data_IF_923937678985
#
_entry.id   IF_923937678985
#
_cell.length_a   1.000
_cell.length_b   1.000
_cell.length_c   1.000
_cell.angle_alpha   90.00
_cell.angle_beta   90.00
_cell.angle_gamma   90.00
#
_symmetry.space_group_name_H-M   'P 1'
#
loop_
_entity.id
_entity.type
_entity.pdbx_description
1 polymer ?
#
# COMPACT_ATOMS: atom_id res chain seq x y z
N UNK A 1 6.48 11.17 -43.14
CA UNK A 1 6.11 11.41 -42.25
C UNK A 1 6.48 12.53 -41.85
N UNK A 2 4.94 13.44 -42.14
CA UNK A 2 4.79 14.68 -41.85
C UNK A 2 4.49 15.29 -40.47
N UNK A 3 5.28 16.56 -40.00
CA UNK A 3 6.12 17.40 -39.06
C UNK A 3 3.99 18.22 -38.17
N UNK A 4 3.38 17.38 -38.92
CA UNK A 4 1.53 17.63 -38.08
C UNK A 4 1.16 17.07 -37.78
N UNK A 5 1.72 15.78 -37.12
CA UNK A 5 1.22 15.24 -35.59
C UNK A 5 1.76 15.68 -34.42
N UNK A 6 2.23 16.89 -34.04
CA UNK A 6 3.12 17.27 -32.52
C UNK A 6 2.15 18.59 -32.28
N UNK A 7 0.96 18.68 -32.84
CA UNK A 7 0.54 20.17 -32.63
C UNK A 7 -0.79 19.95 -32.10
N UNK A 8 -1.43 18.70 -31.49
CA UNK A 8 -2.28 19.04 -30.42
C UNK A 8 -2.54 18.18 -29.45
N UNK A 9 -1.18 18.79 -28.18
CA UNK A 9 -1.13 18.42 -27.09
C UNK A 9 -1.61 19.53 -26.34
N UNK A 10 -3.12 19.11 -26.17
CA UNK A 10 -3.26 19.91 -24.83
C UNK A 10 -2.59 20.78 -23.64
N UNK A 11 -2.79 22.19 -23.62
CA UNK A 11 -2.01 22.90 -22.29
C UNK A 11 -1.39 22.52 -21.17
N UNK A 12 -1.77 21.31 -20.60
CA UNK A 12 -1.96 20.44 -19.49
C UNK A 12 -1.07 19.43 -19.62
N UNK A 13 -0.74 18.61 -20.94
CA UNK A 13 0.40 17.93 -21.16
C UNK A 13 2.12 18.85 -21.29
N UNK A 14 1.97 19.66 -21.60
CA UNK A 14 3.69 20.66 -21.94
C UNK A 14 3.73 20.42 -20.73
N UNK A 15 2.92 21.30 -19.32
CA UNK A 15 3.24 21.08 -18.24
C UNK A 15 4.20 20.79 -17.45
N UNK A 16 3.79 19.04 -17.52
CA UNK A 16 4.54 18.30 -16.66
C UNK A 16 5.81 17.90 -16.99
N UNK A 17 5.73 17.48 -18.56
CA UNK A 17 6.76 17.05 -19.31
C UNK A 17 8.27 18.44 -19.11
N UNK A 18 7.50 19.45 -18.87
CA UNK A 18 8.13 20.73 -18.98
C UNK A 18 8.89 20.43 -17.54
N UNK A 19 8.05 19.94 -16.43
CA UNK A 19 8.58 20.31 -15.21
C UNK A 19 9.55 18.95 -14.64
N UNK A 20 9.28 17.52 -15.40
CA UNK A 20 10.20 16.97 -15.31
C UNK A 20 11.72 17.14 -15.99
N UNK A 21 11.36 17.95 -16.78
CA UNK A 21 12.53 18.15 -18.24
C UNK A 21 13.21 19.72 -17.22
N UNK A 22 12.80 20.46 -16.52
CA UNK A 22 13.28 21.59 -15.65
C UNK A 22 13.76 20.86 -14.08
N UNK A 23 13.36 19.84 -13.87
CA UNK A 23 13.94 19.13 -12.43
C UNK A 23 15.53 18.14 -12.99
N UNK A 24 15.28 17.97 -13.94
CA UNK A 24 16.71 17.47 -14.91
C UNK A 24 17.56 18.10 -15.23
N UNK A 25 17.53 19.02 -15.89
CA UNK A 25 18.30 20.20 -15.96
C UNK A 25 19.02 20.89 -14.74
N UNK A 26 17.63 21.00 -13.81
CA UNK A 26 18.94 20.93 -12.38
C UNK A 26 19.06 20.00 -11.66
N UNK A 27 19.62 19.00 -12.44
CA UNK A 27 20.45 18.05 -11.85
C UNK A 27 19.69 17.33 -10.89
N UNK A 28 18.76 17.22 -10.86
CA UNK A 28 17.81 16.21 -10.39
C UNK A 28 17.15 15.07 -10.87
N UNK A 29 17.46 13.94 -9.87
CA UNK A 29 17.01 12.26 -10.83
C UNK A 29 15.38 12.40 -10.17
N UNK A 30 14.68 12.59 -11.22
CA UNK A 30 13.03 12.30 -11.15
C UNK A 30 12.81 10.71 -11.50
N UNK A 31 11.96 10.58 -10.20
CA UNK A 31 11.36 9.05 -9.35
C UNK A 31 9.78 9.34 -9.80
N UNK A 32 9.14 8.19 -10.24
CA UNK A 32 8.04 7.93 -10.18
C UNK A 32 7.27 7.15 -9.36
N UNK A 33 6.07 7.55 -8.34
CA UNK A 33 5.23 6.62 -7.21
C UNK A 33 3.84 6.81 -8.10
N UNK A 34 3.79 5.45 -8.33
CA UNK A 34 2.67 4.44 -9.08
C UNK A 34 1.71 3.77 -8.61
N UNK A 35 0.68 4.35 -7.63
CA UNK A 35 -0.41 3.96 -6.85
C UNK A 35 -1.82 4.06 -7.99
N UNK A 36 -2.58 2.91 -8.24
CA UNK A 36 -3.46 2.60 -8.78
C UNK A 36 -4.87 2.82 -7.42
N UNK A 37 -4.30 2.45 -6.07
CA UNK A 37 -5.43 2.38 -5.34
C UNK A 37 -5.19 3.60 -3.87
N UNK A 38 -5.98 3.88 -3.22
CA UNK A 38 -5.80 4.26 -1.67
C UNK A 38 -4.61 3.14 -0.87
N UNK A 39 -4.45 1.91 -0.74
CA UNK A 39 -3.74 1.24 -0.52
C UNK A 39 -2.64 1.11 -0.84
N UNK A 40 -1.99 1.32 -2.25
CA UNK A 40 -0.92 1.65 -2.59
C UNK A 40 0.00 3.07 -2.27
N UNK A 41 -0.84 3.49 -1.90
CA UNK A 41 -0.20 4.96 -0.45
C UNK A 41 0.72 3.73 0.32
N UNK A 42 -0.09 3.48 1.23
CA UNK A 42 0.55 2.87 2.21
C UNK A 42 2.06 2.23 2.48
N UNK A 43 1.99 1.85 1.31
CA UNK A 43 3.42 1.24 0.81
C UNK A 43 4.36 1.59 0.67
N UNK A 44 4.02 2.84 -0.46
CA UNK A 44 4.68 3.65 -1.30
C UNK A 44 5.14 4.96 -0.28
N UNK A 45 4.35 5.22 0.49
CA UNK A 45 4.77 6.43 1.70
C UNK A 45 5.66 6.81 2.38
N UNK A 46 6.51 5.64 3.59
CA UNK A 46 7.95 5.83 3.73
C UNK A 46 8.92 6.11 2.55
N UNK A 47 8.69 5.18 1.73
CA UNK A 47 9.75 5.43 0.46
C UNK A 47 9.77 6.68 -0.08
N UNK A 48 8.15 7.55 -0.52
CA UNK A 48 8.64 8.76 -0.32
C UNK A 48 9.00 9.82 0.69
N UNK A 49 8.76 9.33 1.55
CA UNK A 49 9.49 10.68 2.78
C UNK A 49 10.93 10.51 2.22
N UNK A 50 11.40 9.28 2.28
CA UNK A 50 12.94 9.21 2.71
C UNK A 50 13.68 9.93 0.88
N UNK A 51 12.97 9.75 -0.15
CA UNK A 51 13.28 10.40 -1.75
C UNK A 51 13.06 11.46 -0.97
N UNK A 52 11.81 12.23 -0.35
CA UNK A 52 12.19 13.65 -0.69
C UNK A 52 13.21 14.78 0.42
N UNK A 53 13.89 13.78 1.29
CA UNK A 53 14.50 14.41 2.41
C UNK A 53 16.13 14.72 1.69
N UNK A 54 16.12 13.75 0.03
CA UNK A 54 17.19 14.49 -0.66
C UNK A 54 16.71 15.17 -2.07
N UNK A 55 18.07 16.21 -1.98
CA UNK A 55 17.50 17.36 -2.70
C UNK A 55 18.21 16.90 -4.39
N UNK A 56 18.78 15.99 -4.66
CA UNK A 56 18.98 15.50 -5.64
C UNK A 56 18.15 14.75 -6.26
N UNK A 57 16.70 14.27 -5.86
CA UNK A 57 15.58 13.34 -5.82
C UNK A 57 14.39 14.16 -6.49
N UNK A 58 13.26 14.94 -7.00
CA UNK A 58 12.37 14.74 -7.04
C UNK A 58 11.40 13.64 -7.57
N UNK A 59 10.88 13.44 -6.46
CA UNK A 59 10.06 12.35 -6.23
C UNK A 59 7.88 12.87 -7.02
N UNK A 60 7.77 11.94 -7.40
CA UNK A 60 6.22 12.55 -8.30
C UNK A 60 5.54 11.13 -7.59
N UNK A 61 3.56 11.55 -7.91
CA UNK A 61 2.74 10.69 -7.69
C UNK A 61 1.98 10.93 -8.38
N UNK A 62 2.05 9.63 -9.39
CA UNK A 62 1.15 8.84 -10.59
C UNK A 62 -0.09 8.35 -9.90
N UNK A 63 -0.85 9.04 -9.82
CA UNK A 63 -2.41 8.68 -9.07
C UNK A 63 -3.71 7.93 -9.97
N UNK A 64 -4.23 6.84 -9.80
CA UNK A 64 -5.68 6.55 -10.45
C UNK A 64 -6.57 7.77 -9.88
N UNK A 65 -7.10 8.22 -10.85
CA UNK A 65 -8.29 9.46 -10.58
C UNK A 65 -9.69 8.14 -10.80
N UNK A 66 -9.98 7.44 -9.46
CA UNK A 66 -10.86 7.12 -8.87
C UNK A 66 -10.94 8.23 -7.93
N UNK A 67 -12.62 8.65 -7.54
CA UNK A 67 -12.79 9.72 -6.16
C UNK A 67 -12.50 9.12 -5.26
N UNK A 68 -12.98 7.79 -5.04
CA UNK A 68 -12.25 7.06 -3.88
C UNK A 68 -10.48 7.39 -3.54
N UNK A 69 -10.12 7.07 -4.41
CA UNK A 69 -8.42 6.88 -4.11
C UNK A 69 -7.68 8.75 -3.61
N UNK A 70 -8.86 9.94 -4.33
CA UNK A 70 -8.44 11.05 -3.93
C UNK A 70 -9.01 11.43 -2.27
N UNK A 71 -10.46 10.92 -1.56
CA UNK A 71 -10.68 10.93 -0.68
C UNK A 71 -9.86 10.37 0.80
N UNK A 72 -9.08 9.16 0.46
CA UNK A 72 -8.55 8.26 0.70
C UNK A 72 -7.12 8.87 0.91
N UNK A 73 -6.41 9.49 0.01
CA UNK A 73 -5.02 10.51 0.39
C UNK A 73 -5.38 11.17 0.49
N UNK A 74 -6.76 12.13 0.89
CA UNK A 74 -6.24 13.25 2.00
C UNK A 74 -6.42 12.87 3.46
N UNK A 75 -6.80 11.83 3.82
CA UNK A 75 -7.03 11.67 4.85
C UNK A 75 -6.05 10.55 5.63
N UNK A 76 -5.38 10.09 4.88
CA UNK A 76 -4.04 8.92 4.99
C UNK A 76 -2.87 10.15 4.72
N UNK A 77 -2.96 10.93 4.06
CA UNK A 77 -1.62 11.53 4.73
C UNK A 77 -2.01 12.73 5.79
N UNK A 78 -0.57 11.97 6.83
CA UNK A 78 -0.76 12.78 7.67
C UNK A 78 -0.28 14.00 8.42
N UNK A 79 0.00 14.48 7.28
CA UNK A 79 0.54 16.45 7.46
C UNK A 79 -0.36 17.26 6.66
N UNK A 80 -0.43 18.59 6.77
CA UNK A 80 -0.89 19.66 5.84
C UNK A 80 0.34 19.15 4.69
N UNK A 81 1.38 19.59 5.40
CA UNK A 81 2.95 19.92 4.24
C UNK A 81 2.85 18.18 3.07
N UNK A 82 3.02 17.41 3.81
CA UNK A 82 2.86 15.96 3.30
C UNK A 82 1.97 16.57 2.34
N UNK A 83 0.68 16.92 2.73
CA UNK A 83 -0.94 16.81 1.53
C UNK A 83 -0.19 18.04 0.44
N UNK A 84 0.97 18.73 0.82
CA UNK A 84 0.73 20.50 0.21
C UNK A 84 1.68 19.94 -0.84
N UNK A 85 2.69 18.84 -0.41
CA UNK A 85 3.77 18.27 -1.37
C UNK A 85 3.49 17.26 -2.25
N UNK A 86 2.73 16.44 -1.78
CA UNK A 86 1.88 15.06 -2.69
C UNK A 86 0.90 15.88 -3.88
N UNK A 87 0.14 16.96 -3.23
CA UNK A 87 -0.92 17.92 -4.55
C UNK A 87 -0.12 18.09 -5.30
N UNK A 88 1.11 18.98 -4.94
CA UNK A 88 1.75 19.70 -6.09
C UNK A 88 2.70 18.97 -6.73
N UNK A 89 3.09 17.28 -6.59
CA UNK A 89 3.64 16.91 -7.66
C UNK A 89 2.64 15.09 -7.98
N UNK A 90 1.22 15.46 -8.02
CA UNK A 90 0.06 14.76 -8.05
C UNK A 90 -0.41 14.64 -9.50
N UNK A 91 -0.45 13.48 -10.18
CA UNK A 91 -0.31 13.47 -11.51
C UNK A 91 -2.00 12.77 -11.81
N UNK A 92 -2.84 12.86 -12.40
CA UNK A 92 -4.33 12.49 -12.56
C UNK A 92 -4.03 11.54 -13.68
N UNK A 93 -4.32 10.33 -14.07
CA UNK A 93 -4.96 8.61 -14.43
C UNK A 93 -5.08 9.39 -15.79
N UNK A 94 -6.32 9.82 -16.01
CA UNK A 94 -6.76 10.55 -17.85
C UNK A 94 -5.56 11.50 -18.25
N UNK A 95 -4.47 11.81 -17.61
CA UNK A 95 -3.60 12.53 -18.64
C UNK A 95 -2.32 11.85 -18.98
N UNK A 96 -2.19 10.62 -17.61
CA UNK A 96 -1.62 9.09 -18.17
C UNK A 96 -1.54 8.76 -19.16
N UNK A 97 -2.60 8.09 -19.27
CA UNK A 97 -2.79 7.73 -20.72
C UNK A 97 -1.76 8.24 -22.05
N UNK A 98 -2.25 9.53 -21.73
CA UNK A 98 -1.97 10.50 -23.31
C UNK A 98 -0.39 11.02 -22.67
N UNK A 99 0.33 10.71 -21.34
CA UNK A 99 1.60 11.07 -21.53
C UNK A 99 2.24 9.81 -21.98
N UNK A 100 2.09 8.35 -22.38
CA UNK A 100 2.50 7.19 -22.77
C UNK A 100 2.74 7.26 -24.02
N UNK A 101 2.13 8.71 -24.73
CA UNK A 101 2.42 9.13 -26.09
C UNK A 101 3.77 10.05 -26.41
N UNK A 102 3.96 10.71 -24.91
CA UNK A 102 5.34 11.65 -25.02
C UNK A 102 5.81 11.11 -24.14
N UNK A 103 6.61 10.18 -24.23
CA UNK A 103 7.75 9.87 -23.36
C UNK A 103 8.03 10.63 -21.97
N UNK A 104 7.23 9.96 -20.94
CA UNK A 104 7.64 9.77 -19.19
C UNK A 104 9.43 10.03 -19.31
N UNK A 105 9.65 11.64 -19.08
CA UNK A 105 11.25 11.61 -18.50
C UNK A 105 11.73 10.86 -17.11
N UNK A 106 11.28 10.07 -16.71
CA UNK A 106 11.53 9.06 -15.14
C UNK A 106 12.41 8.84 -15.42
N UNK A 107 13.64 8.94 -14.52
CA UNK A 107 14.81 7.70 -14.17
C UNK A 107 14.48 6.81 -13.39
N UNK A 108 13.15 6.54 -12.81
CA UNK A 108 13.08 5.22 -12.12
C UNK A 108 11.32 5.32 -11.84
N UNK A 109 10.41 4.23 -11.65
CA UNK A 109 9.53 4.31 -11.34
C UNK A 109 9.54 2.82 -10.12
N UNK A 110 8.85 3.79 -9.44
CA UNK A 110 7.76 2.64 -8.28
C UNK A 110 7.00 2.07 -7.87
N UNK A 111 6.65 0.86 -8.05
CA UNK A 111 4.92 0.81 -8.00
C UNK A 111 4.77 -0.24 -6.89
N UNK A 112 3.51 -0.05 -6.11
CA UNK A 112 3.16 -0.93 -5.31
C UNK A 112 2.12 -1.81 -6.22
N UNK A 113 1.85 -1.88 -7.89
CA UNK A 113 0.88 -2.81 -8.00
C UNK A 113 1.63 -3.62 -9.63
N UNK A 114 0.82 -4.62 -9.25
CA UNK A 114 1.78 -5.99 -10.58
C UNK A 114 0.26 -6.13 -11.57
N UNK A 115 -0.13 -5.68 -13.03
CA UNK A 115 -1.22 -5.92 -13.51
C UNK A 115 -2.29 -4.92 -13.74
N UNK A 116 -3.06 -4.17 -14.57
CA UNK A 116 -4.14 -3.20 -14.57
C UNK A 116 -3.89 -2.29 -14.98
N UNK A 117 -5.15 -1.83 -15.75
CA UNK A 117 -4.91 -1.10 -16.61
C UNK A 117 -4.60 0.99 -15.84
N UNK A 118 -4.26 1.81 -16.51
CA UNK A 118 -2.96 1.78 -17.24
C UNK A 118 -1.49 1.70 -16.63
N UNK A 119 -0.62 0.72 -17.00
CA UNK A 119 0.42 1.47 -16.97
C UNK A 119 1.20 1.51 -18.22
N UNK A 120 1.06 3.27 -18.34
CA UNK A 120 1.53 4.07 -19.80
C UNK A 120 2.92 4.18 -19.23
N UNK A 121 3.72 3.58 -18.76
CA UNK A 121 5.18 3.74 -18.12
C UNK A 121 5.80 3.18 -19.81
N UNK A 122 6.74 3.60 -19.92
CA UNK A 122 7.70 3.85 -21.25
C UNK A 122 8.14 2.74 -20.74
N UNK A 123 8.37 1.15 -21.25
CA UNK A 123 9.10 -0.13 -21.08
C UNK A 123 10.15 0.04 -20.85
N UNK A 124 11.13 1.34 -20.90
CA UNK A 124 12.33 1.55 -20.91
C UNK A 124 12.80 2.63 -19.76
N UNK A 125 11.93 2.55 -19.12
CA UNK A 125 11.97 3.21 -17.49
C UNK A 125 12.07 2.15 -16.54
N UNK A 126 13.40 1.84 -16.03
CA UNK A 126 13.36 0.69 -14.85
C UNK A 126 12.70 1.05 -13.43
N UNK A 127 11.53 -0.12 -13.64
CA UNK A 127 10.20 -0.29 -12.53
C UNK A 127 10.66 -1.24 -11.62
N UNK A 128 10.73 -0.62 -10.21
CA UNK A 128 10.57 -1.64 -8.98
C UNK A 128 9.24 -1.47 -8.72
N UNK A 129 8.86 -3.26 -8.23
CA UNK A 129 7.80 -3.93 -7.56
C UNK A 129 7.67 -4.10 -5.96
N UNK A 130 7.04 -2.94 -5.58
CA UNK A 130 7.14 -3.06 -3.61
C UNK A 130 5.27 -4.13 -3.55
N UNK A 131 6.02 -5.10 -2.86
CA UNK A 131 4.98 -5.87 -2.59
C UNK A 131 3.61 -5.94 -1.42
N UNK A 132 2.50 -5.59 -1.49
CA UNK A 132 1.23 -5.58 -0.77
C UNK A 132 1.48 -6.15 0.38
N UNK A 133 2.28 -6.55 1.23
CA UNK A 133 2.18 -7.60 2.09
C UNK A 133 3.08 -8.37 2.04
N UNK A 134 3.68 -9.00 3.62
CA UNK A 134 4.40 -10.03 3.72
C UNK A 134 3.99 -11.59 3.29
N UNK A 135 4.23 -12.36 2.69
CA UNK A 135 3.49 -13.21 1.72
C UNK A 135 3.27 -14.73 3.02
N UNK A 136 2.22 -15.41 2.97
CA UNK A 136 2.15 -16.11 3.95
C UNK A 136 0.98 -17.44 2.73
N UNK A 137 0.96 -17.09 1.79
CA UNK A 137 -0.18 -17.58 0.90
C UNK A 137 0.81 -18.23 -0.53
N UNK A 138 0.74 -19.43 -0.94
CA UNK A 138 0.81 -19.28 -2.50
C UNK A 138 0.47 -18.54 -3.34
N UNK A 139 1.33 -17.48 -3.92
CA UNK A 139 0.95 -17.06 -5.15
C UNK A 139 0.88 -17.33 -6.15
N UNK A 140 0.09 -17.82 -6.83
CA UNK A 140 -0.67 -19.00 -7.79
C UNK A 140 -0.26 -18.09 -9.00
N UNK A 141 -0.58 -16.86 -9.21
CA UNK A 141 -0.57 -15.89 -10.49
C UNK A 141 0.09 -14.47 -9.83
N UNK A 142 1.09 -14.35 -10.39
CA UNK A 142 1.78 -12.89 -10.49
C UNK A 142 1.58 -12.12 -11.98
N UNK A 143 0.91 -10.96 -12.10
CA UNK A 143 0.34 -10.59 -13.13
C UNK A 143 1.60 -9.87 -13.89
N UNK A 144 1.34 -10.18 -14.94
CA UNK A 144 2.56 -9.78 -16.10
C UNK A 144 3.42 -9.31 -15.60
N UNK A 145 4.76 -9.63 -15.34
CA UNK A 145 5.94 -9.28 -15.07
C UNK A 145 7.25 -8.71 -15.96
N UNK A 146 6.32 -8.62 -17.03
CA UNK A 146 7.60 -8.09 -17.83
C UNK A 146 7.09 -6.33 -17.76
N UNK A 147 6.53 -5.62 -17.44
CA UNK A 147 6.63 -4.53 -16.67
C UNK A 147 7.30 -3.70 -15.80
N UNK A 148 7.66 -5.27 -14.56
CA UNK A 148 8.79 -4.82 -13.61
C UNK A 148 9.57 -5.71 -13.38
N UNK A 149 10.72 -5.59 -13.89
CA UNK A 149 12.05 -6.18 -13.82
C UNK A 149 12.73 -5.87 -12.69
N UNK A 150 12.33 -5.22 -11.51
CA UNK A 150 13.15 -4.79 -10.45
C UNK A 150 11.78 -5.30 -9.00
N UNK A 151 12.24 -6.27 -8.05
CA UNK A 151 12.15 -6.51 -6.83
C UNK A 151 11.82 -6.07 -5.71
N UNK A 152 11.53 -4.98 -4.93
CA UNK A 152 12.18 -4.41 -3.65
C UNK A 152 11.79 -5.46 -2.93
N UNK A 153 12.38 -6.48 -2.58
CA UNK A 153 12.38 -7.59 -1.95
C UNK A 153 12.17 -7.12 -0.19
N UNK A 154 10.72 -7.62 0.38
CA UNK A 154 11.00 -7.39 1.98
C UNK A 154 11.71 -8.74 2.97
N UNK A 155 12.12 -9.31 2.66
CA UNK A 155 12.96 -10.70 2.39
C UNK A 155 12.50 -11.87 1.98
N UNK A 156 13.25 -13.05 2.13
CA UNK A 156 13.42 -14.45 1.97
C UNK A 156 12.36 -14.98 0.72
N UNK A 157 11.53 -14.92 1.98
CA UNK A 157 10.39 -15.53 1.00
C UNK A 157 9.76 -15.08 -0.31
N UNK A 158 10.31 -13.33 -0.52
CA UNK A 158 9.99 -13.05 -1.37
C UNK A 158 10.68 -13.43 -2.64
N UNK A 159 12.07 -13.80 -2.49
CA UNK A 159 13.28 -13.77 -3.00
C UNK A 159 12.83 -15.83 -3.60
N UNK A 160 12.51 -16.77 -2.39
CA UNK A 160 12.16 -17.81 -3.06
C UNK A 160 10.80 -17.66 -4.17
N UNK A 161 9.67 -17.03 -4.04
CA UNK A 161 8.78 -16.52 -4.42
C UNK A 161 9.54 -16.20 -6.27
N UNK A 162 10.50 -14.93 -6.51
CA UNK A 162 11.01 -14.81 -7.49
C UNK A 162 11.66 -15.98 -8.24
N UNK A 163 12.07 -16.77 -7.35
CA UNK A 163 13.04 -18.00 -7.96
C UNK A 163 11.90 -18.95 -8.89
N UNK A 164 10.80 -19.02 -8.11
CA UNK A 164 9.67 -20.41 -8.45
C UNK A 164 9.11 -19.64 -9.80
N UNK A 165 9.39 -18.37 -10.30
CA UNK A 165 9.28 -17.92 -11.42
C UNK A 165 9.96 -17.84 -12.53
N UNK A 166 11.10 -17.93 -12.38
CA UNK A 166 12.24 -18.25 -13.41
C UNK A 166 12.30 -19.47 -14.06
N UNK A 167 12.32 -20.81 -13.06
CA UNK A 167 11.62 -21.88 -13.27
C UNK A 167 10.57 -22.23 -14.30
N UNK A 168 9.55 -21.69 -14.17
CA UNK A 168 8.86 -21.33 -15.15
C UNK A 168 8.49 -20.74 -16.10
N UNK A 169 9.88 -20.44 -16.75
CA UNK A 169 10.36 -19.42 -17.84
C UNK A 169 10.28 -18.43 -17.97
N UNK A 170 9.95 -17.63 -17.15
CA UNK A 170 9.88 -15.79 -16.79
C UNK A 170 10.63 -15.29 -16.34
N UNK A 171 10.35 -14.01 -17.10
CA UNK A 171 12.10 -13.02 -17.05
C UNK A 171 12.48 -12.96 -15.78
N UNK A 172 13.62 -13.00 -15.28
CA UNK A 172 13.76 -12.73 -14.48
C UNK A 172 13.92 -11.67 -13.30
N UNK A 173 13.50 -11.73 -12.23
CA UNK A 173 14.08 -10.08 -11.33
C UNK A 173 14.99 -10.05 -10.91
N UNK A 174 15.66 -8.36 -10.90
CA UNK A 174 16.40 -7.66 -10.31
C UNK A 174 16.32 -7.73 -8.73
N UNK A 175 16.67 -8.43 -8.05
CA UNK A 175 16.10 -8.45 -6.54
C UNK A 175 17.12 -7.69 -5.60
N UNK A 176 16.26 -6.48 -5.01
CA UNK A 176 16.81 -5.42 -4.02
C UNK A 176 16.13 -5.87 -2.80
N UNK A 177 16.61 -6.21 -1.85
CA UNK A 177 16.51 -6.21 -0.32
C UNK A 177 16.23 -4.68 0.38
N UNK A 178 15.46 -4.47 0.38
CA UNK A 178 15.01 -3.33 1.52
C UNK A 178 13.77 -3.02 2.56
N UNK A 179 13.84 -4.56 2.58
CA UNK A 179 12.76 -5.10 3.94
C UNK A 179 11.68 -4.48 3.41
N UNK A 180 10.37 -4.00 4.47
CA UNK A 180 9.29 -3.83 4.22
C UNK A 180 8.49 -2.07 5.19
N UNK A 181 8.74 -1.00 3.99
CA UNK A 181 8.90 0.04 4.75
C UNK A 181 7.85 0.57 4.95
N UNK A 182 6.82 0.00 4.70
CA UNK A 182 5.20 0.40 5.67
C UNK A 182 5.21 0.07 6.95
N UNK A 183 5.65 -0.61 7.63
CA UNK A 183 6.76 -1.05 8.85
C UNK A 183 7.29 -0.29 10.06
N UNK A 184 7.98 0.29 9.32
CA UNK A 184 9.14 1.07 9.85
C UNK A 184 8.71 2.02 10.61
N UNK A 185 8.12 2.58 10.57
CA UNK A 185 7.90 3.49 11.74
C UNK A 185 7.19 2.89 13.03
N UNK A 186 6.42 1.92 12.51
CA UNK A 186 6.19 0.77 13.99
C UNK A 186 6.98 0.37 14.54
N UNK A 187 8.08 -0.47 13.94
CA UNK A 187 9.62 -0.58 14.59
C UNK A 187 9.80 -0.23 15.33
N UNK A 188 10.25 1.08 14.62
CA UNK A 188 10.84 2.21 15.56
C UNK A 188 10.33 2.83 16.84
N UNK A 189 9.14 2.55 16.76
CA UNK A 189 8.18 2.82 18.05
C UNK A 189 8.03 1.75 19.06
N UNK A 190 7.63 0.86 18.72
CA UNK A 190 7.54 -0.69 19.39
C UNK A 190 9.01 -0.56 20.53
N UNK A 191 10.17 -0.38 20.20
CA UNK A 191 11.68 -0.60 20.98
C UNK A 191 10.59 0.35 22.38
N UNK A 192 10.21 1.47 21.97
CA UNK A 192 9.66 2.27 23.81
C UNK A 192 8.53 1.77 24.06
N UNK A 193 7.76 0.43 23.37
CA UNK A 193 6.55 0.11 24.15
C UNK A 193 6.70 -1.02 25.13
N UNK A 194 7.60 -1.74 25.15
CA UNK A 194 8.08 -2.14 26.25
C UNK A 194 7.98 -1.49 27.93
N UNK A 195 7.78 -0.89 28.27
CA UNK A 195 7.75 0.30 29.19
C UNK A 195 6.59 0.44 30.23
N UNK A 196 5.74 -0.32 29.39
CA UNK A 196 4.11 0.23 30.31
C UNK A 196 2.97 -0.77 30.11
N UNK A 197 3.58 -2.09 30.30
CA UNK A 197 2.71 -3.13 30.35
C UNK A 197 2.12 -3.83 31.80
N UNK A 198 2.34 -2.93 33.00
CA UNK A 198 1.80 -3.14 34.12
C UNK A 198 0.47 -3.11 35.09
N UNK A 199 -0.26 -2.39 34.27
CA UNK A 199 -1.47 -1.83 35.05
C UNK A 199 -2.90 -1.60 33.86
N UNK A 200 -2.57 -1.55 33.23
CA UNK A 200 -4.24 -1.66 31.97
C UNK A 200 -4.44 -2.76 31.81
N UNK A 201 -6.35 -2.97 31.54
CA UNK A 201 -6.70 -3.90 30.84
C UNK A 201 -6.61 -4.07 29.87
N UNK A 202 -5.75 -5.43 29.49
CA UNK A 202 -5.07 -6.06 27.94
C UNK A 202 -6.05 -5.98 26.81
N UNK A 203 -5.22 -5.17 25.62
CA UNK A 203 -6.15 -4.81 24.31
C UNK A 203 -5.93 -5.83 23.59
N UNK A 204 -6.97 -6.18 22.87
CA UNK A 204 -6.48 -7.33 21.86
C UNK A 204 -7.17 -7.00 20.63
N UNK A 205 -5.84 -7.10 19.16
CA UNK A 205 -6.22 -6.54 17.87
C UNK A 205 -7.10 -7.90 17.08
N UNK A 206 -7.72 -7.68 17.21
CA UNK A 206 -8.65 -8.64 16.34
C UNK A 206 -8.73 -8.39 14.89
N UNK A 207 -8.04 -9.26 14.01
CA UNK A 207 -7.52 -8.93 12.56
C UNK A 207 -7.71 -9.92 11.73
N UNK A 208 -8.74 -10.68 11.41
CA UNK A 208 -8.86 -11.47 10.78
C UNK A 208 -8.54 -11.67 9.10
N UNK A 209 -8.93 -12.70 8.43
CA UNK A 209 -8.35 -12.36 6.83
C UNK A 209 -9.70 -12.82 6.13
N UNK A 210 -10.24 -12.56 4.68
CA UNK A 210 -11.73 -11.57 4.47
C UNK A 210 -12.11 -13.21 3.23
N UNK A 211 -11.38 -13.95 3.32
CA UNK A 211 -11.34 -15.14 2.37
C UNK A 211 -12.43 -16.31 3.05
N UNK A 212 -13.04 -17.18 2.20
CA UNK A 212 -14.08 -18.46 2.39
C UNK A 212 -12.97 -18.96 3.49
N UNK A 213 -13.65 -19.93 4.54
CA UNK A 213 -13.14 -20.67 5.37
C UNK A 213 -11.84 -19.57 6.64
N UNK A 214 -11.78 -18.73 6.31
CA UNK A 214 -11.29 -17.78 6.87
C UNK A 214 -11.94 -17.49 8.45
N UNK A 215 -11.46 -16.80 9.28
CA UNK A 215 -12.04 -17.07 10.92
C UNK A 215 -13.31 -16.24 10.66
N UNK A 216 -13.20 -15.10 9.78
CA UNK A 216 -14.26 -14.19 9.83
C UNK A 216 -15.72 -14.82 8.82
N UNK A 217 -15.26 -15.80 8.55
CA UNK A 217 -16.33 -16.30 7.63
C UNK A 217 -16.57 -17.63 8.67
N UNK A 218 -15.85 -18.39 9.10
CA UNK A 218 -16.28 -19.21 9.93
C UNK A 218 -16.81 -19.11 10.97
N UNK A 219 -16.01 -17.89 11.79
CA UNK A 219 -16.46 -17.81 13.57
C UNK A 219 -17.21 -16.59 13.33
N UNK A 220 -17.35 -15.73 12.31
CA UNK A 220 -18.08 -14.38 12.60
C UNK A 220 -17.14 -13.46 14.00
N UNK A 221 -17.86 -12.64 14.38
CA UNK A 221 -17.54 -11.84 15.35
C UNK A 221 -18.15 -13.20 16.94
N UNK A 222 -18.02 -14.09 16.63
CA UNK A 222 -18.17 -14.63 17.98
C UNK A 222 -16.48 -14.49 18.90
N UNK A 223 -14.96 -14.72 18.21
CA UNK A 223 -13.88 -14.22 18.63
C UNK A 223 -14.06 -13.20 19.52
N UNK A 224 -14.76 -12.16 18.84
CA UNK A 224 -15.03 -11.12 19.74
C UNK A 224 -15.86 -10.55 20.85
N UNK A 225 -17.01 -11.39 20.75
CA UNK A 225 -17.59 -11.82 22.22
C UNK A 225 -17.07 -12.47 23.22
N UNK A 226 -16.00 -13.25 23.25
CA UNK A 226 -15.64 -14.12 23.98
C UNK A 226 -14.33 -13.16 24.53
N UNK A 227 -13.75 -12.58 23.46
CA UNK A 227 -12.97 -11.52 23.95
C UNK A 227 -12.87 -10.59 25.10
N UNK A 228 -14.27 -10.01 24.97
CA UNK A 228 -14.96 -8.72 25.99
C UNK A 228 -15.59 -9.79 26.82
N UNK A 229 -16.27 -10.96 26.93
CA UNK A 229 -16.62 -11.69 27.81
C UNK A 229 -15.61 -12.17 29.29
N UNK A 230 -14.15 -12.38 28.25
CA UNK A 230 -13.05 -12.06 29.23
C UNK A 230 -12.13 -10.82 29.63
N UNK A 231 -13.27 -10.12 29.70
CA UNK A 231 -12.69 -8.60 30.07
C UNK A 231 -12.31 -7.90 29.63
N UNK A 232 -11.57 -8.18 28.60
CA UNK A 232 -10.68 -7.46 27.69
C UNK A 232 -10.97 -6.38 26.65
N UNK A 233 -9.50 -5.61 26.08
CA UNK A 233 -10.30 -4.45 25.33
C UNK A 233 -9.98 -4.92 23.69
N UNK A 234 -10.67 -4.51 23.22
CA UNK A 234 -11.21 -5.58 21.80
C UNK A 234 -10.86 -4.54 20.74
N UNK A 235 -10.09 -4.41 19.86
CA UNK A 235 -9.70 -3.99 18.60
C UNK A 235 -10.43 -4.58 17.45
N UNK A 236 -11.35 -3.66 16.11
CA UNK A 236 -11.59 -5.09 15.55
C UNK A 236 -11.49 -4.22 14.25
N UNK A 237 -10.59 -5.08 13.65
CA UNK A 237 -9.86 -4.45 12.12
C UNK A 237 -10.24 -5.33 10.74
N UNK A 238 -10.96 -5.13 10.58
CA UNK A 238 -11.37 -5.86 8.73
C UNK A 238 -11.07 -5.66 7.90
N UNK A 239 -10.68 -6.37 7.16
CA UNK A 239 -9.84 -6.44 5.78
C UNK A 239 -11.17 -5.90 4.74
N UNK A 240 -11.03 -4.44 3.77
CA UNK A 240 -11.67 -3.30 2.88
C UNK A 240 -12.56 -4.30 2.32
N UNK A 241 -12.14 -5.47 2.29
CA UNK A 241 -13.09 -6.31 0.82
C UNK A 241 -14.39 -6.56 1.39
N UNK A 242 -13.76 -7.44 2.82
CA UNK A 242 -15.19 -7.59 4.48
C UNK A 242 -16.00 -6.45 4.47
N UNK A 243 -15.34 -5.25 4.22
CA UNK A 243 -16.07 -4.15 4.63
C UNK A 243 -16.94 -3.85 3.69
N UNK A 244 -16.37 -4.32 1.99
CA UNK A 244 -17.12 -3.63 0.96
C UNK A 244 -18.45 -5.22 0.29
N UNK A 245 -19.14 -4.70 -0.81
CA UNK A 245 -19.95 -6.06 -1.15
C UNK A 245 -18.89 -6.75 -2.06
N UNK A 246 -18.64 -7.93 -1.96
CA UNK A 246 -17.72 -8.38 -2.23
C UNK A 246 -18.89 -9.99 -2.15
N UNK A 247 -18.95 -11.04 -3.32
CA UNK A 247 -19.03 -12.27 -3.00
C UNK A 247 -19.11 -13.12 -1.99
N UNK A 248 -17.53 -13.18 -1.95
CA UNK A 248 -17.45 -13.56 -0.58
C UNK A 248 -17.91 -13.42 0.72
N UNK A 249 -18.37 -12.43 1.16
CA UNK A 249 -19.18 -12.04 2.71
C UNK A 249 -20.28 -12.30 2.25
N UNK A 250 -20.66 -13.03 3.35
CA UNK A 250 -21.82 -13.91 3.70
C UNK A 250 -22.61 -12.77 4.51
N UNK A 251 -22.79 -11.87 4.95
CA UNK A 251 -23.32 -10.75 5.84
C UNK A 251 -23.02 -9.51 5.87
N UNK A 252 -23.17 -8.45 5.63
CA UNK A 252 -22.66 -7.21 5.81
C UNK A 252 -22.00 -7.28 6.95
N UNK A 253 -21.13 -7.29 7.17
CA UNK A 253 -20.06 -6.98 8.69
C UNK A 253 -20.04 -5.79 9.19
N UNK A 254 -20.50 -4.22 8.14
CA UNK A 254 -20.64 -3.08 8.43
C UNK A 254 -21.72 -3.11 9.15
N UNK A 255 -22.66 -3.61 9.44
CA UNK A 255 -23.81 -3.67 9.75
C UNK A 255 -23.93 -4.56 11.15
N UNK A 256 -23.15 -5.70 11.00
CA UNK A 256 -23.01 -6.95 12.50
C UNK A 256 -21.82 -5.84 12.73
N UNK A 257 -20.96 -5.39 12.77
CA UNK A 257 -20.04 -4.66 13.88
C UNK A 257 -20.96 -3.60 14.50
N UNK A 258 -21.83 -2.79 13.92
CA UNK A 258 -22.80 -1.96 15.18
C UNK A 258 -23.52 -2.10 15.96
N UNK A 259 -23.86 -3.68 16.33
CA UNK A 259 -24.34 -4.28 17.52
C UNK A 259 -23.13 -4.12 19.07
N UNK A 260 -21.64 -3.43 18.34
CA UNK A 260 -20.74 -3.17 19.61
C UNK A 260 -20.61 -1.54 19.10
N UNK A 261 -21.37 -0.33 18.87
CA UNK A 261 -21.39 1.05 18.64
C UNK A 261 -21.97 1.17 20.08
N UNK A 262 -20.70 2.16 20.66
CA UNK A 262 -20.99 2.30 22.15
C UNK A 262 -20.95 1.54 23.00
N UNK A 263 -20.30 0.37 22.92
CA UNK A 263 -19.34 -0.36 23.77
C UNK A 263 -17.80 0.37 24.08
N UNK A 264 -17.17 0.86 25.26
CA UNK A 264 -16.23 1.49 25.50
C UNK A 264 -14.97 0.86 25.77
N UNK A 265 -15.43 -1.06 25.67
CA UNK A 265 -14.15 -1.87 25.34
C UNK A 265 -13.78 -1.83 24.01
N UNK A 266 -14.88 -1.72 23.07
CA UNK A 266 -14.67 -2.08 21.39
C UNK A 266 -14.18 -0.94 20.72
N UNK A 267 -13.00 -0.90 20.07
CA UNK A 267 -12.40 -0.07 18.98
C UNK A 267 -12.70 -0.74 17.33
N UNK A 268 -13.92 -0.14 16.83
CA UNK A 268 -14.17 -0.35 15.35
C UNK A 268 -12.84 0.49 14.37
N UNK A 269 -12.11 -0.38 13.85
CA UNK A 269 -10.69 0.12 12.78
C UNK A 269 -12.08 0.29 11.50
N UNK A 270 -12.16 1.64 10.86
CA UNK A 270 -12.21 2.15 9.50
C UNK A 270 -11.34 2.16 8.52
N UNK A 271 -10.23 2.55 9.08
CA UNK A 271 -9.55 2.61 8.13
C UNK A 271 -8.06 1.21 7.73
N UNK A 272 -7.77 1.50 6.68
CA UNK A 272 -7.26 0.11 5.69
C UNK A 272 -5.84 0.05 6.36
N UNK A 273 -5.15 0.89 6.60
CA UNK A 273 -3.91 0.69 7.53
C UNK A 273 -4.20 -0.04 8.98
N UNK A 274 -3.27 -0.52 9.44
CA UNK A 274 -3.61 -1.32 10.06
C UNK A 274 -1.42 -0.91 11.47
N UNK A 275 -1.27 -0.10 11.19
CA UNK A 275 -0.09 -0.12 11.42
C UNK A 275 -0.36 1.06 13.14
N UNK A 276 -1.23 2.24 13.09
CA UNK A 276 -1.47 2.83 14.21
C UNK A 276 -1.73 1.88 15.42
N UNK A 277 -2.38 0.73 15.39
CA UNK A 277 -3.31 -0.54 16.37
C UNK A 277 -2.50 -1.36 16.44
N UNK A 278 -1.67 -2.02 15.44
CA UNK A 278 -0.21 -2.40 16.66
C UNK A 278 0.25 -2.15 17.77
N UNK A 279 0.74 -0.50 17.87
CA UNK A 279 1.30 0.07 19.12
C UNK A 279 0.17 -0.15 20.35
N UNK A 280 -1.00 -0.29 19.89
CA UNK A 280 -2.22 -0.03 20.80
C UNK A 280 -2.96 -1.79 21.30
N UNK A 281 -2.25 -2.64 20.46
CA UNK A 281 -2.56 -3.75 21.02
C UNK A 281 -1.54 -4.74 21.68
N UNK A 282 -1.79 -5.47 22.83
CA UNK A 282 -0.98 -6.21 23.71
C UNK A 282 -0.59 -7.78 22.36
N UNK A 283 -1.82 -8.09 22.25
CA UNK A 283 -1.57 -9.79 21.45
C UNK A 283 -2.76 -9.09 20.31
N UNK A 284 -2.27 -9.86 19.49
CA UNK A 284 -3.66 -10.12 18.33
C UNK A 284 -3.75 -11.41 17.90
N UNK A 285 -5.14 -11.38 17.96
CA UNK A 285 -5.78 -12.78 17.19
C UNK A 285 -6.31 -12.77 15.81
N UNK A 286 -5.62 -13.72 14.95
CA UNK A 286 -5.28 -13.65 13.67
C UNK A 286 -5.61 -15.24 13.06
N UNK A 287 -5.47 -15.35 11.73
CA UNK A 287 -5.59 -16.18 10.81
C UNK A 287 -4.29 -16.51 10.05
N UNK A 288 -4.67 -17.04 8.30
CA UNK A 288 -3.79 -16.56 7.84
C UNK A 288 -3.50 -15.64 7.06
N UNK A 289 -3.69 -13.99 7.98
CA UNK A 289 -3.04 -12.52 7.17
C UNK A 289 -1.97 -12.28 7.34
N UNK A 290 -1.67 -11.94 6.52
CA UNK A 290 -0.74 -10.78 5.93
C UNK A 290 -0.16 -9.85 7.56
N UNK A 291 -1.45 -9.63 7.70
CA UNK A 291 -0.97 -8.35 9.01
C UNK A 291 -0.46 -9.06 10.44
N UNK A 292 -0.56 -10.19 10.31
CA UNK A 292 -0.25 -10.84 11.82
C UNK A 292 1.66 -11.11 11.46
N UNK A 293 2.01 -10.94 10.43
CA UNK A 293 3.67 -10.98 9.91
C UNK A 293 4.21 -9.70 10.25
N UNK A 294 3.44 -8.70 10.00
CA UNK A 294 3.18 -7.22 10.46
C UNK A 294 3.28 -7.19 12.14
N UNK A 295 2.12 -7.31 12.48
CA UNK A 295 2.56 -7.43 14.20
C UNK A 295 3.18 -8.12 14.68
N UNK A 296 3.69 -9.18 14.35
CA UNK A 296 5.32 -10.06 14.79
C UNK A 296 6.35 -9.46 14.83
N UNK A 297 6.69 -8.81 13.88
CA UNK A 297 7.61 -7.42 13.72
C UNK A 297 7.68 -6.81 14.86
N UNK A 298 6.71 -6.65 15.61
CA UNK A 298 6.60 -5.33 16.86
C UNK A 298 6.88 -5.76 17.89
N UNK A 299 7.42 -6.65 18.11
CA UNK A 299 7.43 -7.33 19.21
C UNK A 299 9.08 -7.62 19.70
#
# INVERSE_FOLDING_TARGET
MTCKSLLTLRPHHVFWNARFLFDRLMGRKVILLLSSTGHGFDYLLPIYKELSTRHEIRAYWILANKSECQQDYRNRVGTAEMLAAVKQHKIPRSRVAQIGRFAIIGDFCITAHLGGEPFPINRKIPTAYVPHGVVNKVIEDLPDISLCRILFSPGPMYDEIASTFHTRGQALWDIWHIGYPKIDEVIAKSAARNSHRGKQTPTVLFAPTWNKHAALDVYGLAPVDALLEAGLNVIVKLHPISLGKHPVNRLDWKNELTKYQGNPRVTIVGSENANPWFLKADVMVSDVSGVAYEFLATD
#
